data_IF_833303406648
#
_entry.id   IF_833303406648
#
_cell.length_a   1.000
_cell.length_b   1.000
_cell.length_c   1.000
_cell.angle_alpha   90.00
_cell.angle_beta   90.00
_cell.angle_gamma   90.00
#
_symmetry.space_group_name_H-M   'P 1'
#
loop_
_entity.id
_entity.type
_entity.pdbx_description
1 polymer ?
#
# COMPACT_ATOMS: atom_id res chain seq x y z
N UNK A 1 -14.70 -2.05 17.24
CA UNK A 1 -12.66 -1.86 16.69
C UNK A 1 -13.23 -2.55 15.24
N UNK A 2 -12.54 -2.55 14.44
CA UNK A 2 -11.93 -3.12 12.98
C UNK A 2 -10.78 -3.76 13.76
N UNK A 3 -10.93 -5.46 12.98
CA UNK A 3 -9.63 -6.39 13.30
C UNK A 3 -8.34 -5.48 12.81
N UNK A 4 -7.29 -5.56 13.39
CA UNK A 4 -5.80 -5.30 12.98
C UNK A 4 -5.32 -5.72 12.49
N UNK A 5 -4.94 -5.27 11.58
CA UNK A 5 -3.33 -6.28 10.32
C UNK A 5 -1.98 -5.54 10.46
N UNK A 6 -0.90 -6.70 11.09
CA UNK A 6 0.46 -5.40 10.92
C UNK A 6 0.89 -6.61 9.44
N UNK A 7 1.22 -6.30 8.93
CA UNK A 7 1.91 -6.36 7.58
C UNK A 7 3.09 -6.37 7.00
N UNK A 8 4.06 -7.32 7.35
CA UNK A 8 5.53 -7.08 7.01
C UNK A 8 5.80 -6.75 5.84
N UNK A 9 6.94 -5.50 5.46
CA UNK A 9 7.24 -5.21 4.04
C UNK A 9 8.59 -5.53 3.55
N UNK A 10 8.33 -5.86 2.21
CA UNK A 10 9.63 -6.43 1.80
C UNK A 10 10.08 -5.17 0.71
N UNK A 11 11.21 -4.83 0.78
CA UNK A 11 11.46 -3.66 -0.14
C UNK A 11 12.68 -4.31 -1.28
N UNK A 12 12.63 -5.51 -1.86
CA UNK A 12 13.05 -6.13 -3.04
C UNK A 12 14.24 -4.92 -3.93
N UNK A 13 15.47 -5.96 -3.89
CA UNK A 13 16.09 -5.77 -4.90
C UNK A 13 16.28 -6.98 -6.09
N UNK A 14 15.64 -8.20 -5.91
CA UNK A 14 16.48 -8.91 -6.87
C UNK A 14 15.04 -10.21 -6.43
N UNK A 15 15.18 -11.03 -7.20
CA UNK A 15 13.85 -12.09 -6.64
C UNK A 15 14.47 -13.02 -5.85
N UNK A 16 15.59 -13.10 -5.01
CA UNK A 16 16.00 -13.79 -4.27
C UNK A 16 15.72 -13.44 -2.80
N UNK A 17 15.38 -11.89 -2.76
CA UNK A 17 14.53 -11.50 -1.48
C UNK A 17 13.45 -11.53 -1.41
N UNK A 18 12.88 -11.42 -2.54
CA UNK A 18 11.30 -12.06 -2.91
C UNK A 18 11.35 -12.99 -1.73
N UNK A 19 12.21 -14.48 -2.70
CA UNK A 19 11.99 -15.82 -2.20
C UNK A 19 12.95 -16.08 -1.10
N UNK A 20 13.57 -15.15 -0.04
CA UNK A 20 14.05 -15.51 1.32
C UNK A 20 12.80 -14.52 2.38
N UNK A 21 12.58 -13.48 2.20
CA UNK A 21 11.79 -12.68 2.78
C UNK A 21 10.13 -13.33 2.77
N UNK A 22 9.97 -13.66 2.02
CA UNK A 22 8.56 -14.30 1.94
C UNK A 22 8.47 -15.85 2.65
N UNK A 23 9.33 -16.64 2.78
CA UNK A 23 9.65 -17.82 3.50
C UNK A 23 9.49 -17.56 5.03
N UNK A 24 10.36 -16.27 5.01
CA UNK A 24 10.31 -15.82 6.96
C UNK A 24 9.10 -15.84 7.13
N UNK A 25 8.66 -14.70 6.60
CA UNK A 25 7.17 -14.10 7.19
C UNK A 25 6.28 -14.96 7.34
N UNK A 26 6.01 -15.97 5.77
CA UNK A 26 4.93 -17.16 5.59
C UNK A 26 4.45 -18.08 6.74
N UNK A 27 5.81 -17.92 7.65
CA UNK A 27 5.32 -18.81 9.29
C UNK A 27 4.79 -17.82 10.29
N UNK A 28 4.35 -16.84 9.92
CA UNK A 28 3.98 -16.10 10.64
C UNK A 28 2.77 -15.22 10.49
N UNK A 29 3.08 -14.47 9.30
CA UNK A 29 1.91 -13.24 8.46
C UNK A 29 1.05 -13.91 7.83
N UNK A 30 -0.36 -13.35 7.73
CA UNK A 30 -0.99 -13.89 6.88
C UNK A 30 -0.71 -12.73 5.72
N UNK A 31 -0.77 -11.64 5.39
CA UNK A 31 -0.50 -10.44 4.65
C UNK A 31 1.39 -10.49 4.46
N UNK A 32 2.02 -9.85 3.03
CA UNK A 32 3.20 -9.79 3.41
C UNK A 32 2.77 -8.21 1.92
N UNK A 33 3.39 -7.15 2.27
CA UNK A 33 3.28 -5.73 1.60
C UNK A 33 4.67 -5.96 0.86
N UNK A 34 4.37 -5.68 -0.42
CA UNK A 34 5.93 -4.91 -1.37
C UNK A 34 6.09 -4.16 -1.57
N UNK A 35 7.17 -3.21 -1.48
CA UNK A 35 7.50 -1.70 -1.93
C UNK A 35 7.92 -2.38 -3.43
N UNK A 36 7.40 -1.52 -4.38
CA UNK A 36 7.53 -1.27 -6.14
C UNK A 36 7.42 -0.07 -6.29
N UNK A 37 9.29 0.19 -6.56
CA UNK A 37 9.65 1.81 -6.66
C UNK A 37 10.40 1.49 -8.49
N UNK A 38 10.14 2.72 -8.83
CA UNK A 38 10.23 2.70 -10.51
C UNK A 38 11.45 3.53 -10.76
N UNK A 39 12.24 4.05 -9.70
CA UNK A 39 13.32 5.37 -9.78
C UNK A 39 12.87 6.90 -10.63
N UNK A 40 11.57 6.95 -10.92
CA UNK A 40 10.88 8.08 -11.15
C UNK A 40 9.87 8.69 -10.25
N UNK A 41 8.97 7.69 -9.63
CA UNK A 41 8.38 8.17 -9.19
C UNK A 41 8.91 8.47 -7.50
N UNK A 42 9.35 7.34 -7.09
CA UNK A 42 11.01 7.45 -5.97
C UNK A 42 12.43 6.93 -6.45
N UNK A 43 13.18 7.59 -5.73
CA UNK A 43 14.62 7.77 -6.31
C UNK A 43 15.26 6.21 -6.29
N UNK A 44 14.61 5.41 -5.66
CA UNK A 44 15.20 3.55 -5.80
C UNK A 44 14.13 3.22 -6.70
N UNK A 45 15.13 1.92 -7.50
CA UNK A 45 14.25 1.27 -8.03
C UNK A 45 13.61 -0.26 -7.10
N UNK A 46 13.16 -1.03 -7.79
CA UNK A 46 13.52 -2.62 -6.43
C UNK A 46 12.87 -3.69 -7.92
N UNK A 47 12.61 -4.95 -7.67
CA UNK A 47 12.26 -5.93 -8.10
C UNK A 47 10.62 -5.76 -8.76
N UNK A 48 10.69 -6.17 -9.84
CA UNK A 48 9.60 -6.30 -10.86
C UNK A 48 8.83 -7.77 -10.65
N UNK A 49 7.44 -8.24 -10.92
CA UNK A 49 7.94 -9.31 -11.48
C UNK A 49 7.31 -9.51 -12.60
N UNK A 50 8.12 -10.13 -13.49
CA UNK A 50 8.23 -10.39 -15.15
C UNK A 50 6.75 -11.37 -15.38
N UNK A 51 6.04 -11.44 -16.60
CA UNK A 51 4.70 -11.80 -16.98
C UNK A 51 4.41 -13.33 -16.52
N UNK A 52 4.99 -14.03 -16.33
CA UNK A 52 5.21 -15.37 -15.88
C UNK A 52 5.53 -16.13 -14.39
N UNK A 53 5.86 -15.21 -13.79
CA UNK A 53 5.98 -15.44 -12.39
C UNK A 53 4.56 -15.14 -11.26
N UNK A 54 5.15 -16.53 -10.45
CA UNK A 54 3.98 -16.54 -9.69
C UNK A 54 4.63 -16.20 -7.86
N UNK A 55 4.63 -15.33 -7.05
CA UNK A 55 4.92 -15.28 -6.18
C UNK A 55 4.76 -16.56 -5.22
N UNK A 56 5.89 -16.71 -3.92
CA UNK A 56 6.12 -17.99 -3.17
C UNK A 56 5.35 -17.82 -2.33
N UNK A 57 4.28 -19.04 -1.95
CA UNK A 57 3.46 -18.92 -0.88
C UNK A 57 2.07 -18.26 -1.20
N UNK A 58 1.48 -18.02 -2.21
CA UNK A 58 0.51 -16.80 -2.67
C UNK A 58 -0.92 -17.48 -2.56
N UNK A 59 -0.80 -18.92 -2.05
CA UNK A 59 -1.86 -20.08 -1.98
C UNK A 59 -2.05 -20.12 -0.40
N UNK A 60 -1.28 -19.69 0.51
CA UNK A 60 -1.05 -19.40 2.06
C UNK A 60 -0.73 -17.85 2.60
N UNK A 61 -0.72 -17.15 1.48
CA UNK A 61 -0.36 -16.14 2.35
C UNK A 61 -0.71 -14.74 1.43
N UNK A 62 -1.43 -13.75 1.63
CA UNK A 62 -1.79 -12.58 1.04
C UNK A 62 -0.62 -11.20 0.57
N UNK A 63 -0.50 -11.42 -0.80
CA UNK A 63 0.31 -10.37 -1.09
C UNK A 63 -0.43 -9.27 -1.54
N UNK A 64 -0.31 -8.13 -0.87
CA UNK A 64 -0.35 -6.66 -1.42
C UNK A 64 1.05 -6.03 -1.87
N UNK A 65 0.67 -5.18 -3.09
CA UNK A 65 1.71 -4.27 -4.04
C UNK A 65 1.76 -2.88 -4.02
N UNK A 66 2.45 -2.22 -3.07
CA UNK A 66 2.57 -0.70 -2.92
C UNK A 66 3.56 0.00 -4.21
N UNK A 67 2.79 0.16 -4.97
CA UNK A 67 2.92 0.69 -6.57
C UNK A 67 3.48 2.37 -5.87
N UNK A 68 4.85 2.42 -6.25
CA UNK A 68 5.81 4.18 -5.65
C UNK A 68 5.78 4.31 -7.52
N UNK A 69 5.24 4.08 -8.33
CA UNK A 69 5.24 4.56 -9.71
C UNK A 69 4.47 4.82 -10.44
N UNK A 70 5.05 5.71 -11.79
CA UNK A 70 4.27 6.40 -12.62
C UNK A 70 2.97 5.58 -13.57
N UNK A 71 3.81 4.51 -14.13
CA UNK A 71 2.44 3.55 -14.40
C UNK A 71 1.76 2.38 -13.90
N UNK A 72 1.60 3.23 -12.77
CA UNK A 72 0.92 2.06 -11.95
C UNK A 72 -0.06 0.87 -11.94
N UNK A 73 -1.29 1.37 -12.90
CA UNK A 73 -2.43 0.34 -13.90
C UNK A 73 -1.74 -0.92 -14.58
N UNK A 74 -0.50 -0.65 -15.39
CA UNK A 74 0.02 -1.86 -16.12
C UNK A 74 1.25 -2.86 -14.81
N UNK A 75 2.02 -2.06 -13.86
CA UNK A 75 2.87 -2.82 -13.28
C UNK A 75 1.79 -3.51 -12.20
N UNK A 76 0.47 -2.87 -11.83
CA UNK A 76 -0.71 -3.84 -11.02
C UNK A 76 -0.99 -4.25 -11.23
N UNK A 77 -1.24 -4.58 -12.77
CA UNK A 77 -1.90 -5.91 -13.05
C UNK A 77 -0.18 -7.05 -13.51
N UNK A 78 0.73 -6.73 -13.25
CA UNK A 78 2.01 -7.64 -13.36
C UNK A 78 1.75 -8.29 -12.22
N UNK A 79 1.43 -7.55 -10.69
CA UNK A 79 1.60 -8.04 -9.41
C UNK A 79 0.33 -9.01 -9.25
N UNK A 80 -0.59 -8.43 -9.88
CA UNK A 80 -2.03 -9.27 -9.77
C UNK A 80 -1.87 -10.89 -10.79
N UNK A 81 -1.12 -10.94 -11.97
CA UNK A 81 -0.78 -12.27 -12.75
C UNK A 81 0.34 -12.93 -11.95
N UNK A 82 1.16 -12.72 -11.02
CA UNK A 82 1.91 -13.14 -9.88
C UNK A 82 1.45 -13.11 -8.67
N UNK A 83 0.08 -13.30 -8.41
CA UNK A 83 -0.28 -13.61 -7.86
C UNK A 83 -0.74 -12.74 -6.09
N UNK A 84 -0.53 -11.49 -6.42
CA UNK A 84 -1.05 -10.17 -5.64
C UNK A 84 -2.43 -10.39 -5.55
N UNK A 85 -3.00 -9.94 -4.70
CA UNK A 85 -4.76 -9.78 -4.11
C UNK A 85 -5.18 -8.34 -3.75
N UNK A 86 -4.38 -7.53 -3.24
CA UNK A 86 -3.94 -5.92 -2.83
C UNK A 86 -3.15 -5.09 -3.80
N UNK A 87 -3.62 -4.06 -4.45
CA UNK A 87 -2.83 -3.25 -5.18
C UNK A 87 -3.08 -1.94 -4.64
N UNK A 88 -2.02 -1.02 -4.35
CA UNK A 88 -2.15 0.38 -3.85
C UNK A 88 -1.38 0.89 -5.05
N UNK A 89 -1.99 2.10 -5.55
CA UNK A 89 -1.14 2.86 -6.47
C UNK A 89 -1.36 4.52 -5.55
N UNK A 90 -0.24 5.36 -6.19
CA UNK A 90 -0.48 6.93 -5.13
C UNK A 90 -1.05 7.37 -6.03
N UNK A 91 -1.97 8.06 -5.44
CA UNK A 91 -2.71 9.67 -5.85
C UNK A 91 -2.04 10.57 -6.75
N UNK A 92 -0.74 10.67 -6.25
CA UNK A 92 0.23 11.87 -7.29
C UNK A 92 0.86 11.24 -8.61
N UNK A 93 0.43 9.83 -8.88
CA UNK A 93 0.96 9.17 -10.25
C UNK A 93 0.12 9.42 -10.86
N UNK A 94 -1.47 9.54 -10.67
CA UNK A 94 -2.60 9.82 -11.83
C UNK A 94 -2.42 11.55 -11.90
N UNK A 95 -3.39 11.54 -13.32
CA UNK A 95 -3.44 13.10 -14.01
C UNK A 95 -4.45 13.61 -13.21
N UNK A 96 -5.26 12.87 -13.09
CA UNK A 96 -6.60 13.16 -12.28
C UNK A 96 -7.22 12.15 -11.51
N UNK A 97 -8.49 12.67 -10.99
CA UNK A 97 -9.55 11.52 -10.18
C UNK A 97 -10.31 10.85 -11.30
N UNK A 98 -10.39 10.48 -12.54
CA UNK A 98 -10.74 9.96 -13.41
C UNK A 98 -9.72 8.67 -13.63
N UNK A 99 -8.57 9.36 -13.79
CA UNK A 99 -7.88 8.02 -14.31
C UNK A 99 -7.32 7.26 -12.79
N UNK A 100 -7.44 7.60 -11.80
CA UNK A 100 -7.25 7.17 -10.61
C UNK A 100 -8.77 6.12 -10.66
N UNK A 101 -9.88 6.66 -10.42
CA UNK A 101 -10.95 5.82 -10.42
C UNK A 101 -10.56 4.25 -11.67
N UNK A 102 -10.30 5.20 -13.08
CA UNK A 102 -9.99 3.96 -13.77
C UNK A 102 -9.32 3.35 -13.38
N UNK A 103 -7.99 3.32 -13.25
CA UNK A 103 -7.32 2.27 -12.42
C UNK A 103 -7.83 1.49 -10.95
N UNK A 104 -8.36 2.02 -9.97
CA UNK A 104 -8.83 1.41 -9.34
C UNK A 104 -10.02 0.39 -9.83
N UNK A 105 -10.51 0.40 -10.44
CA UNK A 105 -11.92 -0.22 -11.28
C UNK A 105 -11.13 -1.47 -11.93
N UNK A 106 -9.96 -0.89 -12.86
CA UNK A 106 -9.30 -2.29 -13.33
C UNK A 106 -8.80 -3.10 -12.57
N UNK A 107 -8.03 -2.19 -11.51
CA UNK A 107 -7.75 -3.83 -10.66
C UNK A 107 -8.61 -4.61 -9.73
N UNK A 108 -10.39 -3.84 -9.31
CA UNK A 108 -11.37 -4.76 -8.85
C UNK A 108 -11.93 -5.67 -10.01
N UNK A 109 -11.65 -5.40 -11.46
CA UNK A 109 -12.15 -6.32 -12.58
C UNK A 109 -11.54 -7.35 -12.55
N UNK A 110 -9.92 -7.35 -12.11
CA UNK A 110 -8.83 -8.44 -12.05
C UNK A 110 -8.89 -9.63 -10.79
N UNK A 111 -10.14 -9.32 -10.28
CA UNK A 111 -10.39 -9.77 -8.59
C UNK A 111 -9.08 -9.28 -7.82
N UNK A 112 -8.50 -7.94 -7.69
CA UNK A 112 -7.82 -7.53 -6.56
C UNK A 112 -8.71 -6.08 -5.67
N UNK A 113 -8.62 -6.55 -4.60
CA UNK A 113 -9.04 -5.17 -3.61
C UNK A 113 -7.84 -3.94 -3.95
N UNK A 114 -8.42 -3.04 -4.34
CA UNK A 114 -7.83 -2.06 -4.94
C UNK A 114 -7.67 -0.60 -3.86
N UNK A 115 -6.33 -0.17 -3.65
CA UNK A 115 -6.02 0.65 -2.60
C UNK A 115 -5.55 2.09 -3.19
N UNK A 116 -5.39 3.26 -2.92
CA UNK A 116 -5.45 4.35 -2.86
C UNK A 116 -4.44 5.04 -1.66
N UNK A 117 -2.85 5.65 -2.53
CA UNK A 117 -1.80 5.79 -1.50
C UNK A 117 -1.94 7.77 -1.46
N UNK A 118 -1.98 7.87 -0.42
CA UNK A 118 -1.30 9.64 -0.42
C UNK A 118 -0.48 9.70 0.46
N UNK A 119 0.51 10.48 -0.20
CA UNK A 119 1.68 11.68 0.45
C UNK A 119 1.01 12.06 1.89
N UNK A 120 2.15 12.16 2.97
CA UNK A 120 2.10 12.79 4.01
C UNK A 120 1.44 14.80 4.12
N UNK A 121 1.64 15.40 2.60
CA UNK A 121 1.39 16.56 2.10
C UNK A 121 0.13 16.37 1.30
N UNK A 122 -0.50 15.25 0.65
CA UNK A 122 -1.48 15.29 -0.14
C UNK A 122 -2.38 15.85 0.72
N UNK A 123 -3.55 16.81 -0.06
CA UNK A 123 -4.69 16.89 1.18
C UNK A 123 -5.42 15.93 0.91
N UNK A 124 -6.29 15.71 2.15
CA UNK A 124 -6.99 14.46 1.74
C UNK A 124 -8.89 14.66 0.96
N UNK A 125 -8.85 15.96 0.88
CA UNK A 125 -10.20 16.55 -0.08
C UNK A 125 -9.69 16.18 -1.67
N UNK A 126 -8.48 15.17 -2.23
CA UNK A 126 -8.34 14.97 -3.20
C UNK A 126 -8.93 13.56 -3.11
N UNK A 127 -9.07 12.40 -2.35
CA UNK A 127 -9.68 11.34 -1.88
C UNK A 127 -11.44 11.68 -2.30
N UNK A 128 -12.05 12.81 -1.77
CA UNK A 128 -13.29 12.90 -1.65
C UNK A 128 -14.23 12.19 -3.23
N UNK A 129 -13.85 12.69 -4.60
CA UNK A 129 -14.42 11.50 -6.12
C UNK A 129 -13.78 10.45 -5.84
N UNK A 130 -12.55 9.77 -5.02
CA UNK A 130 -12.56 8.47 -5.07
C UNK A 130 -13.11 7.35 -4.05
N UNK A 131 -13.24 7.70 -2.65
CA UNK A 131 -13.81 7.29 -1.55
C UNK A 131 -14.68 6.13 -1.99
N UNK A 132 -15.86 6.09 -2.90
CA UNK A 132 -16.53 4.90 -3.27
C UNK A 132 -15.98 3.81 -4.46
N UNK A 133 -14.66 4.10 -4.60
CA UNK A 133 -13.94 3.60 -5.75
C UNK A 133 -12.93 2.50 -5.29
N UNK A 134 -12.31 3.09 -3.58
CA UNK A 134 -10.97 2.29 -2.89
C UNK A 134 -11.87 1.35 -2.37
N UNK A 135 -11.18 0.30 -1.78
CA UNK A 135 -11.68 -0.61 -0.71
C UNK A 135 -10.64 -0.39 0.56
N UNK A 136 -9.64 0.28 0.39
CA UNK A 136 -8.79 0.95 1.38
C UNK A 136 -8.09 2.03 0.88
N UNK A 137 -7.36 3.01 1.56
CA UNK A 137 -6.91 4.22 1.51
C UNK A 137 -5.72 3.60 2.55
N UNK A 138 -3.98 4.43 1.75
CA UNK A 138 -3.03 4.34 2.68
C UNK A 138 -2.55 5.40 2.44
N UNK A 139 -2.37 6.47 4.08
CA UNK A 139 -1.92 7.06 4.47
C UNK A 139 -0.45 6.76 5.01
N UNK A 140 0.50 7.61 4.06
CA UNK A 140 2.18 7.62 4.08
C UNK A 140 2.51 8.16 5.59
N UNK A 141 2.92 7.41 6.24
CA UNK A 141 3.61 8.48 7.63
C UNK A 141 4.69 8.77 7.82
N UNK A 142 5.35 9.09 6.58
CA UNK A 142 6.78 10.02 6.44
C UNK A 142 6.55 10.54 5.16
N UNK A 143 7.50 11.84 5.27
CA UNK A 143 8.06 12.68 4.21
C UNK A 143 8.77 12.11 2.79
N UNK A 144 9.68 11.19 3.11
CA UNK A 144 10.22 10.79 2.57
C UNK A 144 10.21 9.43 1.58
N UNK A 145 9.76 8.75 0.72
CA UNK A 145 9.70 7.18 -0.05
C UNK A 145 10.48 6.92 -0.35
N UNK A 146 10.73 5.91 -0.74
CA UNK A 146 11.48 4.61 -1.20
C UNK A 146 12.81 4.72 -0.01
N UNK A 147 12.44 4.62 1.13
CA UNK A 147 14.07 4.87 2.21
C UNK A 147 13.10 4.08 3.42
N UNK A 148 13.96 3.14 3.81
CA UNK A 148 13.48 1.98 5.19
C UNK A 148 14.16 3.13 6.33
N UNK A 149 13.48 3.21 7.19
CA UNK A 149 14.25 3.96 8.67
C UNK A 149 13.93 5.83 8.08
N UNK A 150 13.15 5.93 7.27
CA UNK A 150 12.73 7.47 7.53
C UNK A 150 11.98 7.52 9.14
N UNK A 151 12.04 9.02 9.37
CA UNK A 151 11.62 9.64 9.99
C UNK A 151 9.55 9.48 10.14
N UNK A 152 9.26 9.14 10.92
CA UNK A 152 8.01 9.44 11.13
C UNK A 152 7.18 10.35 11.65
N UNK A 153 6.05 10.94 10.87
CA UNK A 153 5.15 12.52 10.83
C UNK A 153 4.54 12.09 11.72
N UNK A 154 4.35 12.95 12.51
CA UNK A 154 3.15 13.05 13.79
C UNK A 154 1.99 13.52 12.91
N UNK A 155 1.96 14.20 12.10
CA UNK A 155 0.99 14.64 11.59
C UNK A 155 0.16 13.88 11.49
N UNK A 156 0.51 12.44 10.43
CA UNK A 156 -0.73 10.74 10.21
C UNK A 156 -1.78 11.12 11.04
N UNK A 157 -1.57 11.69 12.50
CA UNK A 157 -2.31 10.98 13.87
C UNK A 157 -4.14 12.17 13.29
N UNK A 158 -3.77 13.60 13.25
CA UNK A 158 -4.74 14.22 12.65
C UNK A 158 -5.40 13.84 11.46
N UNK A 159 -4.90 13.38 10.63
CA UNK A 159 -5.11 12.83 8.87
C UNK A 159 -6.14 11.84 9.41
N UNK A 160 -5.86 10.76 10.15
CA UNK A 160 -6.46 9.20 10.23
C UNK A 160 -7.75 9.38 11.26
N UNK A 161 -7.87 11.00 12.06
CA UNK A 161 -8.65 10.97 13.17
C UNK A 161 -9.80 11.91 11.81
N UNK A 162 -9.47 12.84 11.20
CA UNK A 162 -10.22 13.21 9.95
C UNK A 162 -10.99 12.57 9.00
N UNK A 163 -10.07 11.37 8.53
CA UNK A 163 -10.24 10.66 7.35
C UNK A 163 -11.60 9.83 7.84
N UNK A 164 -11.25 9.19 8.65
CA UNK A 164 -12.11 8.40 9.79
C UNK A 164 -13.45 9.05 10.22
N UNK A 165 -13.62 10.11 10.46
CA UNK A 165 -14.45 11.14 10.97
C UNK A 165 -15.41 11.17 9.33
N UNK A 166 -14.95 11.28 8.35
CA UNK A 166 -15.71 11.41 6.90
C UNK A 166 -16.14 10.42 6.40
N UNK A 167 -15.26 9.17 6.85
CA UNK A 167 -15.25 7.59 6.23
C UNK A 167 -15.16 6.72 7.01
N UNK A 168 -15.75 6.24 8.20
CA UNK A 168 -16.06 5.84 8.69
C UNK A 168 -15.94 4.39 8.71
N UNK A 169 -16.27 3.43 7.49
CA UNK A 169 -16.32 2.46 6.66
C UNK A 169 -15.30 2.08 6.35
N UNK A 170 -14.81 3.56 5.75
CA UNK A 170 -13.16 3.21 4.75
C UNK A 170 -12.32 2.54 5.81
N UNK A 171 -11.57 0.92 5.41
CA UNK A 171 -10.26 0.32 5.89
C UNK A 171 -9.16 1.58 5.58
N UNK A 172 -8.56 2.05 6.63
CA UNK A 172 -7.01 3.24 6.66
C UNK A 172 -5.93 1.87 6.95
N UNK A 173 -5.09 2.12 5.81
CA UNK A 173 -3.54 1.90 6.62
C UNK A 173 -2.60 2.84 6.10
N UNK A 174 -1.82 2.57 7.33
CA UNK A 174 -0.65 3.65 7.68
C UNK A 174 0.78 2.72 7.07
N UNK A 175 1.22 3.16 6.46
CA UNK A 175 2.90 3.21 6.03
C UNK A 175 4.01 4.01 5.77
N UNK A 176 5.04 3.94 6.84
CA UNK A 176 6.44 4.22 6.92
C UNK A 176 6.47 4.77 8.54
N UNK A 177 7.55 3.99 9.40
CA UNK A 177 7.93 4.63 10.46
C UNK A 177 6.89 4.11 11.42
N UNK A 178 6.17 2.94 11.23
CA UNK A 178 5.29 2.39 12.44
C UNK A 178 6.25 1.37 12.96
N UNK A 179 5.49 1.43 14.80
CA UNK A 179 6.58 0.86 15.49
C UNK A 179 5.71 0.52 16.58
N UNK A 180 5.75 -0.49 17.46
CA UNK A 180 5.16 -0.74 19.00
C UNK A 180 4.98 0.35 19.90
N UNK A 181 5.83 1.78 19.04
CA UNK A 181 5.40 3.09 20.23
C UNK A 181 4.14 3.90 19.70
N UNK A 182 4.01 3.70 18.62
CA UNK A 182 3.23 4.49 17.72
C UNK A 182 1.55 3.64 17.20
N UNK A 183 1.62 2.57 16.97
CA UNK A 183 0.70 1.53 16.43
C UNK A 183 -0.60 1.66 17.27
N UNK A 184 -0.68 1.93 18.76
CA UNK A 184 -1.66 1.86 19.71
C UNK A 184 -2.73 3.41 19.32
N UNK A 185 -1.60 4.00 19.07
CA UNK A 185 -2.39 5.55 19.35
C UNK A 185 -2.99 6.28 17.18
N UNK A 186 -2.36 5.26 16.75
CA UNK A 186 -2.50 5.61 15.27
C UNK A 186 -4.06 4.74 15.04
N UNK A 187 -4.65 3.41 15.70
CA UNK A 187 -5.41 2.15 16.09
C UNK A 187 -6.44 2.66 16.54
N UNK A 188 -6.19 3.47 17.55
CA UNK A 188 -7.11 4.84 18.92
C UNK A 188 -7.39 5.43 17.51
N UNK A 189 -6.79 6.31 16.39
CA UNK A 189 -6.76 7.16 15.50
C UNK A 189 -8.24 6.84 14.18
N UNK A 190 -8.32 5.74 14.37
CA UNK A 190 -9.21 4.91 13.44
C UNK A 190 -8.28 4.27 12.64
N UNK A 191 -7.28 3.38 12.50
CA UNK A 191 -6.51 3.20 11.70
C UNK A 191 -6.44 1.42 11.65
N UNK A 192 -6.14 0.98 10.85
CA UNK A 192 -6.49 -0.73 11.11
C UNK A 192 -5.46 -1.84 10.43
N UNK A 193 -4.92 -1.19 9.36
CA UNK A 193 -3.64 -2.01 8.76
C UNK A 193 -2.36 -0.81 8.56
N UNK A 194 -1.41 -2.32 9.43
CA UNK A 194 0.52 -1.49 9.61
C UNK A 194 1.30 -1.54 8.51
N UNK A 195 1.49 -1.69 7.69
CA UNK A 195 3.21 -1.74 6.89
C UNK A 195 4.62 -1.45 7.57
#
# INVERSE_FOLDING_TARGET
>A
MKAIEIIPTIVPTSLADILEWSEKFARFAHSIHIDAGDGAFVSNTTWFPTAIYTLPFSDKVLYEAHLMVRSSREIGLQFIRSGCRRIIGHMETFLNADEARSALNFWKEQNAESGLALLIDTPLITLEPLADACDFVLLMAIATLGKQGAAFDERIYERVRELHARHPDLIIAIDGGVSAKNIKALAEAGASRFS
#
